data_IF_458689514358
#
_entry.id   IF_458689514358
#
_cell.length_a   1.000
_cell.length_b   1.000
_cell.length_c   1.000
_cell.angle_alpha   90.00
_cell.angle_beta   90.00
_cell.angle_gamma   90.00
#
_symmetry.space_group_name_H-M   'P 1'
#
loop_
_entity.id
_entity.type
_entity.pdbx_description
1 polymer ?
#
# COMPACT_ATOMS: atom_id res chain seq x y z
N UNK A 1 7.40 -22.71 13.28
CA UNK A 1 5.89 -22.46 12.99
C UNK A 1 5.39 -22.18 11.74
N UNK A 2 4.87 -22.30 10.47
CA UNK A 2 4.47 -21.54 9.53
C UNK A 2 4.26 -19.92 9.39
N UNK A 3 4.91 -19.24 8.80
CA UNK A 3 4.59 -17.79 8.97
C UNK A 3 3.57 -17.14 8.12
N UNK A 4 2.92 -16.26 8.52
CA UNK A 4 1.95 -15.06 7.86
C UNK A 4 2.23 -14.09 7.88
N UNK A 5 1.85 -13.01 7.13
CA UNK A 5 2.00 -11.98 6.61
C UNK A 5 1.08 -11.32 6.51
N UNK A 6 0.24 -9.95 6.67
CA UNK A 6 -0.80 -9.08 6.49
C UNK A 6 0.31 -8.05 6.07
N UNK A 7 -0.55 -7.98 4.72
CA UNK A 7 0.03 -6.86 3.23
C UNK A 7 -0.98 -5.90 3.42
N UNK A 8 -1.32 -4.62 4.27
CA UNK A 8 -2.32 -3.39 3.97
C UNK A 8 -2.33 -3.09 3.04
N UNK A 9 -3.47 -2.41 1.92
CA UNK A 9 -3.72 -1.83 0.74
C UNK A 9 -3.76 -0.49 0.75
N UNK A 10 -3.69 0.37 0.43
CA UNK A 10 -3.87 1.94 -0.07
C UNK A 10 -5.02 2.28 0.48
N UNK A 11 -4.46 3.30 1.96
CA UNK A 11 -5.13 3.40 2.76
C UNK A 11 -6.41 5.34 2.06
N UNK A 12 -5.14 5.75 2.19
CA UNK A 12 -5.54 7.16 1.50
C UNK A 12 -6.07 8.19 2.53
N UNK A 13 -5.25 8.26 3.69
CA UNK A 13 -5.97 8.91 4.62
C UNK A 13 -5.59 9.93 4.81
N UNK A 14 -6.82 11.04 4.89
CA UNK A 14 -7.75 10.84 5.88
C UNK A 14 -9.07 10.46 5.11
N UNK A 15 -8.73 10.12 3.40
CA UNK A 15 -10.41 9.33 3.17
C UNK A 15 -10.41 8.07 2.74
N UNK A 16 -10.00 7.28 4.13
CA UNK A 16 -9.66 6.14 4.60
C UNK A 16 -11.38 5.44 4.31
N UNK A 17 -11.33 4.22 4.01
CA UNK A 17 -12.85 3.84 4.51
C UNK A 17 -13.49 3.44 6.35
N UNK A 18 -14.50 4.03 6.54
CA UNK A 18 -14.55 4.46 8.08
C UNK A 18 -14.42 2.75 8.93
N UNK A 19 -14.71 2.11 8.24
CA UNK A 19 -14.32 0.64 8.84
C UNK A 19 -13.38 0.21 8.99
N UNK A 20 -12.22 0.39 7.91
CA UNK A 20 -10.68 0.29 7.59
C UNK A 20 -10.17 -0.20 8.40
N UNK A 21 -9.84 0.22 9.43
CA UNK A 21 -9.55 0.07 10.90
C UNK A 21 -9.35 -1.26 11.85
N UNK A 22 -11.11 -0.76 12.07
CA UNK A 22 -11.80 -2.50 12.39
C UNK A 22 -11.70 -3.52 11.64
N UNK A 23 -11.79 -3.57 10.18
CA UNK A 23 -11.46 -4.71 9.75
C UNK A 23 -9.63 -4.95 9.18
N UNK A 24 -8.94 -4.45 9.78
CA UNK A 24 -7.31 -4.63 9.80
C UNK A 24 -7.69 -5.44 10.99
N UNK A 25 -8.25 -4.76 12.05
CA UNK A 25 -7.87 -5.33 13.81
C UNK A 25 -8.78 -6.44 13.49
N UNK A 26 -9.56 -6.82 12.85
CA UNK A 26 -10.01 -7.83 12.73
C UNK A 26 -9.49 -9.24 12.04
N UNK A 27 -8.46 -8.63 10.88
CA UNK A 27 -7.93 -9.68 9.85
C UNK A 27 -6.41 -9.98 10.87
N UNK A 28 -6.10 -9.17 11.46
CA UNK A 28 -4.79 -9.15 12.19
C UNK A 28 -4.68 -10.64 13.05
N UNK A 29 -6.21 -10.20 14.08
CA UNK A 29 -6.51 -11.14 15.06
C UNK A 29 -6.77 -12.36 14.60
N UNK A 30 -7.87 -12.52 13.63
CA UNK A 30 -7.84 -13.74 12.76
C UNK A 30 -7.07 -14.74 12.56
N UNK A 31 -6.26 -14.19 11.68
CA UNK A 31 -4.95 -14.93 10.99
C UNK A 31 -3.81 -15.31 12.24
N UNK A 32 -3.90 -14.12 13.07
CA UNK A 32 -2.93 -14.75 14.05
C UNK A 32 -1.69 -13.92 13.02
N UNK A 33 -1.23 -12.71 13.29
CA UNK A 33 -0.35 -12.00 12.42
C UNK A 33 0.17 -11.13 13.71
N UNK A 34 1.99 -12.01 13.54
CA UNK A 34 2.55 -11.21 14.58
C UNK A 34 2.96 -9.56 14.17
N UNK A 35 3.48 -8.56 14.91
CA UNK A 35 3.46 -7.27 14.36
C UNK A 35 4.73 -6.89 13.28
N UNK A 36 5.54 -8.04 13.63
CA UNK A 36 6.95 -7.60 12.67
C UNK A 36 6.58 -8.28 10.95
N UNK A 37 5.46 -8.90 11.06
CA UNK A 37 4.82 -9.39 9.72
C UNK A 37 3.76 -8.97 8.98
N UNK A 38 3.91 -7.78 9.24
CA UNK A 38 2.94 -6.26 8.97
C UNK A 38 4.09 -5.45 7.78
N UNK A 39 3.22 -5.23 6.50
CA UNK A 39 3.39 -4.64 5.70
C UNK A 39 2.33 -3.92 5.35
N UNK A 40 2.71 -2.67 4.20
CA UNK A 40 1.71 -2.06 3.99
C UNK A 40 2.17 -1.43 1.98
N UNK A 41 1.67 -1.63 1.36
CA UNK A 41 1.89 -1.65 0.07
C UNK A 41 2.21 -0.04 -0.34
N UNK A 42 2.18 1.51 0.64
CA UNK A 42 2.28 2.15 0.15
C UNK A 42 0.67 2.94 -0.02
N UNK A 43 0.54 4.30 -0.40
CA UNK A 43 -0.66 5.10 -0.36
C UNK A 43 -1.71 5.11 0.59
N UNK A 44 -0.30 4.84 2.53
CA UNK A 44 -1.17 5.56 3.45
C UNK A 44 -1.88 6.59 3.46
N UNK A 45 -1.34 7.89 2.96
CA UNK A 45 -1.84 8.85 3.19
C UNK A 45 -2.63 9.50 1.34
N UNK A 46 -3.17 10.20 1.21
CA UNK A 46 -3.47 10.82 0.12
C UNK A 46 -2.65 11.82 -0.18
N UNK A 47 -2.40 12.70 0.13
CA UNK A 47 -2.15 14.06 -0.01
C UNK A 47 -3.00 14.79 -1.53
N UNK A 48 -4.23 15.35 -1.42
CA UNK A 48 -4.79 14.89 -2.35
C UNK A 48 -4.50 16.43 -2.61
N UNK A 49 -3.99 17.64 -2.00
CA UNK A 49 -3.79 19.03 -2.36
C UNK A 49 -2.47 18.73 -2.69
N UNK A 50 -1.65 17.56 -3.22
CA UNK A 50 -0.20 17.44 -3.60
C UNK A 50 -0.84 16.63 -4.96
N UNK A 51 -2.10 16.71 -5.41
CA UNK A 51 -2.36 15.92 -6.42
C UNK A 51 -2.29 16.78 -8.18
N UNK A 52 -2.38 15.85 -9.08
CA UNK A 52 -2.26 15.99 -10.34
C UNK A 52 -3.69 16.52 -11.29
N UNK A 53 -4.63 16.48 -10.43
CA UNK A 53 -6.24 16.48 -10.77
C UNK A 53 -6.71 17.88 -10.50
N UNK A 54 -7.38 18.69 -10.52
CA UNK A 54 -8.36 20.05 -10.18
C UNK A 54 -8.61 19.38 -9.00
N UNK A 55 -8.66 19.86 -8.38
CA UNK A 55 -9.55 20.08 -6.97
C UNK A 55 -10.60 19.92 -7.12
N UNK A 56 -11.80 19.30 -6.39
CA UNK A 56 -13.26 19.96 -6.18
C UNK A 56 -13.44 20.39 -6.07
N UNK A 57 -14.13 21.59 -5.93
CA UNK A 57 -15.24 22.33 -5.73
C UNK A 57 -15.61 22.06 -3.78
N UNK A 58 -15.72 20.98 -3.85
CA UNK A 58 -16.48 20.37 -2.48
C UNK A 58 -15.43 19.98 -2.14
N UNK A 59 -13.88 20.57 -1.71
CA UNK A 59 -12.87 19.92 -0.77
C UNK A 59 -12.81 20.55 0.29
N UNK A 60 -13.45 20.16 1.46
CA UNK A 60 -13.42 20.88 2.83
C UNK A 60 -12.17 21.02 3.26
N UNK A 61 -11.24 20.47 2.94
CA UNK A 61 -9.76 20.21 4.13
C UNK A 61 -8.99 21.52 3.37
N UNK A 62 -8.25 21.83 4.00
CA UNK A 62 -7.08 22.80 3.90
C UNK A 62 -5.98 21.74 3.45
N UNK A 63 -4.67 22.42 2.80
CA UNK A 63 -3.50 21.16 3.03
C UNK A 63 -3.18 20.99 4.31
N UNK A 64 -3.87 21.78 5.19
CA UNK A 64 -2.79 21.51 7.09
C UNK A 64 -3.95 21.28 7.78
N UNK A 65 -5.25 21.35 6.83
CA UNK A 65 -6.16 20.37 8.08
C UNK A 65 -5.92 19.19 7.45
N UNK A 66 -5.93 18.77 6.36
CA UNK A 66 -5.79 17.47 5.68
C UNK A 66 -4.74 16.49 6.42
N UNK A 67 -3.62 17.57 6.79
CA UNK A 67 -2.12 16.42 7.37
C UNK A 67 -2.60 16.28 8.73
N UNK A 68 -3.16 17.67 9.27
CA UNK A 68 -3.35 17.16 10.58
C UNK A 68 -4.40 16.02 10.97
N UNK A 69 -5.54 15.72 10.56
CA UNK A 69 -6.31 14.81 10.69
C UNK A 69 -5.45 13.57 10.14
N UNK A 70 -4.77 13.54 9.17
CA UNK A 70 -3.86 12.35 9.06
C UNK A 70 -3.20 11.98 9.93
N UNK A 71 -2.69 12.76 10.42
CA UNK A 71 -1.22 12.72 11.69
C UNK A 71 -2.57 11.72 12.42
N UNK A 72 -3.69 12.59 13.20
CA UNK A 72 -4.44 11.96 14.12
C UNK A 72 -5.21 10.25 13.78
N UNK A 73 -5.74 10.38 12.63
CA UNK A 73 -5.77 9.14 12.39
C UNK A 73 -4.56 7.99 11.91
N UNK A 74 -3.63 8.65 11.87
CA UNK A 74 -2.18 7.60 11.87
C UNK A 74 -2.48 6.81 13.19
N UNK A 75 -2.10 7.86 14.09
CA UNK A 75 -2.26 7.15 15.66
C UNK A 75 -2.77 6.00 15.98
N UNK A 76 -3.82 5.66 15.30
CA UNK A 76 -4.46 4.26 15.52
C UNK A 76 -3.92 3.34 15.01
N UNK A 77 -3.25 3.76 13.64
CA UNK A 77 -2.80 2.43 12.82
C UNK A 77 -1.05 2.34 13.65
N UNK A 78 0.00 2.97 14.26
CA UNK A 78 0.52 2.97 15.22
C UNK A 78 -0.05 2.46 16.44
N UNK A 79 -0.90 2.52 17.25
CA UNK A 79 -1.30 1.43 18.13
C UNK A 79 -1.93 -0.05 17.57
N UNK A 80 -2.36 0.06 16.36
CA UNK A 80 -2.96 -1.46 15.84
C UNK A 80 -1.28 -2.44 15.07
N UNK A 81 -0.82 -1.35 14.70
CA UNK A 81 0.23 -1.76 13.95
C UNK A 81 1.93 -1.14 14.80
N UNK A 82 2.31 -1.90 15.64
CA UNK A 82 3.36 -1.10 16.52
C UNK A 82 4.75 -1.28 15.65
N UNK A 83 4.69 -2.11 14.31
CA UNK A 83 6.05 -2.31 13.88
C UNK A 83 5.06 -2.21 12.21
N UNK A 84 6.02 -1.36 11.46
CA UNK A 84 5.27 -1.86 9.96
C UNK A 84 6.36 -1.68 9.01
N UNK A 85 6.55 -2.03 7.67
CA UNK A 85 7.25 -1.98 6.89
C UNK A 85 6.42 -1.16 5.10
N UNK A 86 6.50 -0.15 5.17
CA UNK A 86 5.39 0.52 4.19
C UNK A 86 6.13 0.83 2.92
N UNK A 87 5.65 0.84 1.85
CA UNK A 87 6.16 0.75 0.38
C UNK A 87 5.93 2.43 0.54
N UNK A 88 7.05 2.99 -0.21
CA UNK A 88 7.16 4.06 -1.03
C UNK A 88 6.42 4.37 -2.28
N UNK A 89 5.19 4.63 -2.07
CA UNK A 89 3.78 5.40 -2.78
C UNK A 89 4.02 6.62 -4.11
N UNK A 90 3.44 6.86 -4.68
CA UNK A 90 3.38 7.93 -5.95
C UNK A 90 2.69 8.94 -5.16
N UNK A 91 1.46 8.82 -4.02
CA UNK A 91 1.16 9.82 -3.34
C UNK A 91 2.09 10.16 -1.68
N UNK A 92 2.74 9.37 -1.47
CA UNK A 92 3.74 9.46 0.05
C UNK A 92 4.66 10.46 -0.51
N UNK A 93 5.11 10.31 -2.22
CA UNK A 93 6.07 11.53 -2.50
C UNK A 93 5.64 12.81 -3.05
N UNK A 94 4.04 13.03 -2.72
CA UNK A 94 3.08 14.51 -3.72
C UNK A 94 4.08 16.00 -3.21
N UNK A 95 4.02 16.00 -2.10
CA UNK A 95 4.67 17.03 -1.78
C UNK A 95 6.12 17.58 -1.65
N UNK A 96 6.91 16.23 -1.66
CA UNK A 96 8.15 16.20 -1.85
C UNK A 96 8.80 16.46 -3.50
N UNK A 97 7.61 16.01 -4.14
CA UNK A 97 8.25 15.93 -5.44
C UNK A 97 7.14 17.72 -5.73
N UNK A 98 6.30 18.08 -5.65
CA UNK A 98 6.11 19.44 -5.40
C UNK A 98 7.18 21.08 -5.04
N UNK A 99 7.63 20.41 -4.17
CA UNK A 99 8.82 20.86 -3.31
C UNK A 99 9.94 21.68 -4.42
N UNK A 100 10.12 20.04 -4.89
CA UNK A 100 11.16 19.74 -5.17
C UNK A 100 10.87 20.78 -7.05
N UNK A 101 9.57 20.98 -7.63
CA UNK A 101 9.38 21.04 -8.38
C UNK A 101 9.30 22.87 -8.57
N UNK A 102 9.20 23.74 -7.65
CA UNK A 102 9.21 25.04 -7.15
C UNK A 102 10.81 25.03 -6.31
N UNK A 103 11.94 24.70 -6.75
CA UNK A 103 13.11 24.96 -6.03
C UNK A 103 13.26 24.83 -4.96
N UNK A 104 12.44 24.19 -3.95
CA UNK A 104 13.01 23.51 -2.82
C UNK A 104 13.47 22.96 -2.21
N UNK A 105 14.97 22.71 -1.88
CA UNK A 105 15.55 21.26 -1.51
C UNK A 105 15.47 20.79 -1.00
N UNK A 106 15.54 19.39 -1.02
CA UNK A 106 15.38 18.13 0.36
C UNK A 106 15.80 18.89 1.65
N UNK A 107 16.87 19.13 1.66
CA UNK A 107 17.21 18.91 3.06
C UNK A 107 16.40 20.69 3.56
N UNK A 108 15.94 21.38 3.08
CA UNK A 108 14.72 22.31 4.03
C UNK A 108 13.84 21.50 4.66
N UNK A 109 13.48 20.22 3.90
CA UNK A 109 12.10 19.52 4.42
C UNK A 109 12.25 18.95 4.99
N UNK A 110 11.00 18.84 6.00
CA UNK A 110 11.43 17.45 7.35
C UNK A 110 11.17 16.14 6.74
N UNK A 111 11.60 15.07 7.56
CA UNK A 111 11.35 13.82 7.02
C UNK A 111 10.30 13.31 6.57
N UNK A 112 9.67 12.52 6.07
CA UNK A 112 8.13 12.51 5.70
C UNK A 112 7.84 11.52 7.40
N UNK A 113 8.65 10.65 8.15
CA UNK A 113 8.13 10.23 9.03
C UNK A 113 7.87 11.22 10.45
N UNK A 114 8.82 12.23 10.49
CA UNK A 114 8.54 12.92 11.09
C UNK A 114 7.56 14.17 11.17
N UNK A 115 7.28 14.32 9.99
CA UNK A 115 5.80 14.50 9.62
C UNK A 115 4.54 13.90 10.32
N UNK A 116 4.31 12.82 10.01
CA UNK A 116 3.67 11.43 10.73
C UNK A 116 3.56 11.66 12.03
N UNK A 117 4.94 11.85 12.94
CA UNK A 117 4.96 11.51 14.00
C UNK A 117 5.18 10.03 14.19
N UNK A 118 5.84 9.02 13.24
CA UNK A 118 5.77 7.78 13.21
C UNK A 118 6.68 7.33 14.28
N UNK A 119 6.46 6.02 14.87
CA UNK A 119 7.17 5.35 15.95
C UNK A 119 8.55 5.01 14.76
N UNK A 120 9.76 4.62 15.52
CA UNK A 120 10.84 4.23 14.92
C UNK A 120 10.73 2.79 14.66
N UNK A 121 10.05 2.16 14.52
CA UNK A 121 9.74 0.95 14.33
C UNK A 121 9.14 1.15 13.00
N UNK A 122 8.28 2.33 12.21
CA UNK A 122 7.96 2.16 11.00
C UNK A 122 8.79 2.62 10.09
N UNK A 123 9.34 1.94 8.76
CA UNK A 123 10.39 2.22 7.79
C UNK A 123 9.66 1.98 6.71
N UNK A 124 10.35 2.94 5.74
CA UNK A 124 9.86 3.40 4.55
C UNK A 124 11.05 2.95 3.70
N UNK A 125 10.46 2.30 2.47
CA UNK A 125 11.41 1.27 1.67
C UNK A 125 11.02 1.70 0.00
N UNK A 126 11.21 1.16 -1.05
CA UNK A 126 11.11 1.47 -2.04
C UNK A 126 10.13 0.21 -2.64
N UNK A 127 11.21 -0.73 -2.45
CA UNK A 127 10.20 -2.24 -2.37
C UNK A 127 10.78 -2.98 -1.21
N UNK A 128 10.04 -3.99 -0.41
CA UNK A 128 10.16 -4.71 0.56
C UNK A 128 10.54 -6.37 0.61
N UNK A 129 11.74 -6.91 -0.22
CA UNK A 129 12.05 -8.49 0.08
C UNK A 129 11.95 -9.06 1.50
N UNK A 130 10.62 -10.06 1.66
CA UNK A 130 10.55 -10.57 2.43
C UNK A 130 10.99 -12.16 2.36
N UNK A 131 12.39 -12.30 3.09
CA UNK A 131 13.02 -13.33 3.13
C UNK A 131 12.57 -14.33 4.17
N UNK A 132 11.71 -15.17 3.40
CA UNK A 132 10.89 -16.21 3.94
C UNK A 132 10.76 -17.40 3.47
N UNK A 133 10.48 -18.66 3.64
CA UNK A 133 10.89 -20.07 2.71
C UNK A 133 10.28 -19.61 1.13
N UNK A 134 9.21 -18.99 1.22
CA UNK A 134 9.41 -18.75 -0.15
C UNK A 134 9.08 -17.17 -0.38
N UNK A 135 10.01 -16.84 -1.04
CA UNK A 135 10.37 -15.32 -0.65
C UNK A 135 9.29 -14.36 -1.53
N UNK A 136 9.15 -13.16 -1.18
CA UNK A 136 8.33 -12.48 -1.91
C UNK A 136 8.25 -10.66 -1.67
N UNK A 137 8.47 -9.88 -2.85
CA UNK A 137 8.60 -8.63 -2.79
C UNK A 137 7.03 -7.84 -2.44
N UNK A 138 7.61 -6.90 -1.31
CA UNK A 138 5.84 -5.70 -1.32
C UNK A 138 6.21 -4.81 -1.92
N UNK A 139 5.72 -3.78 -2.69
CA UNK A 139 5.90 -2.39 -3.54
C UNK A 139 4.94 -1.87 -3.77
N UNK A 140 4.92 -0.27 -4.02
CA UNK A 140 3.67 0.00 -4.76
C UNK A 140 2.76 -0.15 -6.08
N UNK A 141 3.84 -0.31 -6.69
CA UNK A 141 2.79 -0.77 -8.23
C UNK A 141 2.95 0.08 -9.01
N UNK A 142 2.74 1.49 -8.88
CA UNK A 142 2.64 2.42 -9.68
C UNK A 142 3.41 2.90 -10.87
N UNK A 143 4.42 1.50 -11.44
CA UNK A 143 5.12 1.77 -12.32
C UNK A 143 4.46 0.34 -13.52
N UNK A 144 3.39 -0.08 -12.93
CA UNK A 144 2.52 -1.26 -13.85
C UNK A 144 1.93 -1.04 -14.09
N UNK A 145 1.02 -1.14 -15.58
CA UNK A 145 -0.57 -1.10 -16.07
C UNK A 145 -0.65 -2.15 -16.82
N UNK A 146 -1.77 -1.88 -17.36
CA UNK A 146 -2.40 -2.95 -18.15
C UNK A 146 -3.62 -3.78 -17.43
N UNK A 147 -3.75 -5.00 -17.71
CA UNK A 147 -4.95 -5.82 -16.95
C UNK A 147 -4.52 -6.60 -15.92
N UNK A 148 -3.19 -6.82 -15.91
CA UNK A 148 -2.82 -7.57 -14.89
C UNK A 148 -1.44 -7.13 -13.85
N UNK A 149 -1.68 -5.89 -13.81
CA UNK A 149 -0.61 -5.49 -13.39
C UNK A 149 0.63 -6.15 -12.55
N UNK A 150 -0.43 -6.60 -10.97
CA UNK A 150 0.57 -7.63 -10.29
C UNK A 150 0.97 -8.72 -10.66
N UNK A 151 0.90 -9.29 -12.15
CA UNK A 151 1.26 -10.71 -13.15
C UNK A 151 2.68 -9.52 -13.26
N UNK A 152 2.78 -8.36 -14.17
CA UNK A 152 3.45 -7.84 -14.95
C UNK A 152 4.55 -7.51 -13.43
N UNK A 153 4.25 -7.19 -12.31
CA UNK A 153 5.10 -7.26 -11.49
C UNK A 153 5.83 -8.31 -10.98
N UNK A 154 5.56 -9.02 -10.75
CA UNK A 154 5.82 -10.64 -10.36
C UNK A 154 6.80 -10.87 -11.27
N UNK A 155 6.65 -10.55 -12.48
CA UNK A 155 7.65 -11.29 -14.25
C UNK A 155 8.79 -10.72 -13.81
N UNK A 156 8.78 -8.80 -13.76
CA UNK A 156 9.60 -7.85 -13.42
C UNK A 156 10.61 -8.37 -12.53
N UNK A 157 9.88 -8.53 -10.88
CA UNK A 157 11.13 -8.75 -10.20
C UNK A 157 11.69 -10.05 -10.54
N UNK A 158 11.08 -11.54 -11.07
CA UNK A 158 11.32 -12.59 -10.65
C UNK A 158 11.23 -13.25 -9.53
N UNK A 159 10.38 -12.76 -9.10
CA UNK A 159 9.48 -13.34 -7.38
C UNK A 159 7.99 -12.98 -7.39
N UNK A 160 7.16 -14.03 -6.65
CA UNK A 160 6.27 -13.89 -6.01
C UNK A 160 5.98 -12.25 -5.76
N UNK A 161 5.03 -11.25 -5.70
CA UNK A 161 5.04 -10.00 -5.45
C UNK A 161 3.86 -9.33 -5.08
N UNK A 162 3.18 -9.06 -3.99
CA UNK A 162 2.00 -8.09 -3.83
C UNK A 162 2.19 -6.57 -3.85
N UNK A 163 1.69 -5.64 -4.91
CA UNK A 163 1.01 -4.54 -5.26
C UNK A 163 -0.11 -3.89 -4.54
N UNK A 164 0.28 -2.51 -4.54
CA UNK A 164 -1.60 -1.74 -3.86
C UNK A 164 -1.73 -0.80 -5.60
N UNK A 165 -1.93 0.36 -5.66
CA UNK A 165 -1.86 1.34 -6.53
C UNK A 165 -3.25 1.04 -7.56
N UNK A 166 -3.41 -0.05 -7.58
CA UNK A 166 -4.81 -0.45 -8.62
C UNK A 166 -6.17 -0.35 -8.24
N UNK A 167 -6.71 0.48 -7.31
CA UNK A 167 -8.09 0.00 -6.91
C UNK A 167 -9.01 -0.18 -7.13
N UNK A 168 -8.93 -0.40 -8.33
CA UNK A 168 -10.12 -1.22 -8.94
C UNK A 168 -9.16 -2.94 -9.63
N UNK A 169 -8.34 -3.35 -9.39
CA UNK A 169 -7.96 -4.52 -9.50
C UNK A 169 -7.66 -5.18 -8.01
N UNK A 170 -8.12 -6.33 -8.10
CA UNK A 170 -7.68 -7.05 -6.43
C UNK A 170 -7.79 -8.76 -6.81
N UNK A 171 -7.19 -9.49 -6.49
CA UNK A 171 -6.93 -10.92 -6.50
C UNK A 171 -5.35 -10.98 -6.50
N UNK A 172 -5.33 -12.61 -6.97
CA UNK A 172 -4.34 -13.42 -6.85
C UNK A 172 -3.63 -14.22 -7.93
N UNK A 173 -3.21 -14.17 -9.14
CA UNK A 173 -2.71 -14.77 -10.13
C UNK A 173 -1.34 -15.53 -10.05
N UNK A 174 -1.33 -16.57 -10.23
CA UNK A 174 -0.38 -17.91 -10.26
C UNK A 174 0.48 -18.03 -11.39
N UNK A 175 1.84 -18.10 -11.49
CA UNK A 175 2.61 -17.80 -12.85
C UNK A 175 3.42 -18.79 -12.49
N UNK A 176 3.41 -19.92 -13.67
CA UNK A 176 4.48 -20.30 -13.94
C UNK A 176 5.50 -20.04 -15.02
N UNK A 177 6.97 -19.51 -14.61
CA UNK A 177 7.98 -18.93 -15.31
C UNK A 177 9.02 -19.71 -15.15
N UNK A 178 10.19 -19.73 -16.46
CA UNK A 178 11.21 -20.04 -16.57
C UNK A 178 12.49 -19.33 -16.59
N UNK A 179 12.15 -17.95 -15.74
CA UNK A 179 13.26 -17.14 -15.51
C UNK A 179 12.70 -17.57 -13.76
N UNK A 180 14.19 -17.05 -12.90
CA UNK A 180 14.45 -16.78 -11.38
C UNK A 180 14.76 -16.25 -10.87
N UNK A 181 15.03 -15.36 -9.40
CA UNK A 181 15.06 -14.30 -9.00
C UNK A 181 16.90 -14.52 -8.79
N UNK A 182 18.10 -13.84 -9.36
CA UNK A 182 19.49 -14.44 -9.16
C UNK A 182 19.66 -14.91 -7.72
N UNK A 183 18.94 -14.29 -6.99
CA UNK A 183 19.39 -14.47 -5.55
C UNK A 183 18.71 -15.61 -4.84
N UNK A 184 17.65 -15.89 -5.02
CA UNK A 184 16.92 -17.22 -5.13
C UNK A 184 15.99 -17.85 -5.98
N UNK A 185 16.69 -19.39 -6.12
CA UNK A 185 16.50 -20.06 -7.30
C UNK A 185 14.71 -20.20 -6.63
N UNK A 186 14.02 -20.02 -6.74
CA UNK A 186 12.60 -20.36 -6.72
C UNK A 186 11.84 -19.51 -8.09
N UNK A 187 12.04 -19.82 -9.64
CA UNK A 187 11.22 -19.49 -10.18
C UNK A 187 10.48 -20.17 -11.13
N UNK A 188 9.51 -21.17 -10.41
CA UNK A 188 9.16 -21.86 -11.50
C UNK A 188 7.69 -21.85 -10.84
N UNK A 189 7.31 -21.56 -9.90
CA UNK A 189 6.05 -20.84 -9.85
C UNK A 189 6.23 -19.60 -8.64
N UNK A 190 5.85 -18.71 -9.04
CA UNK A 190 5.32 -17.56 -8.69
C UNK A 190 4.34 -17.07 -8.45
N UNK A 191 3.88 -15.73 -7.92
CA UNK A 191 2.35 -15.26 -7.73
C UNK A 191 2.52 -13.68 -7.94
N UNK A 192 1.82 -13.31 -8.47
CA UNK A 192 0.99 -11.93 -8.41
C UNK A 192 -0.14 -11.90 -7.50
N UNK A 193 0.03 -10.58 -6.58
CA UNK A 193 -1.11 -9.99 -5.79
C UNK A 193 -1.32 -8.59 -6.06
N UNK A 194 -2.41 -7.85 -6.30
CA UNK A 194 -3.08 -7.00 -6.29
C UNK A 194 -3.94 -6.86 -4.82
N UNK A 195 -3.52 -5.64 -4.60
CA UNK A 195 -4.31 -5.92 -3.02
C UNK A 195 -5.85 -5.18 -2.93
N UNK A 196 -5.80 -4.16 -3.69
CA UNK A 196 -6.99 -3.21 -3.53
C UNK A 196 -6.72 -1.92 -3.12
N UNK A 197 -7.78 -1.76 -2.11
CA UNK A 197 -7.83 -0.37 -1.37
C UNK A 197 -8.42 -0.36 0.11
N UNK A 198 -8.22 0.48 0.50
CA UNK A 198 -9.39 0.60 2.19
C UNK A 198 -9.56 2.22 2.05
N UNK A 199 -10.24 2.63 0.97
CA UNK A 199 -10.70 4.52 0.76
C UNK A 199 -12.38 4.28 0.92
N UNK A 200 -12.65 4.97 1.21
CA UNK A 200 -13.92 5.50 1.08
C UNK A 200 -14.47 6.33 -0.45
N UNK A 201 -14.79 5.47 -0.73
CA UNK A 201 -15.08 5.89 -2.48
C UNK A 201 -16.37 7.06 -2.74
N UNK A 202 -16.82 7.50 -1.54
CA UNK A 202 -17.44 8.58 -1.93
C UNK A 202 -17.23 9.75 -1.35
N UNK A 203 -16.01 10.14 -0.67
CA UNK A 203 -15.35 11.30 -0.29
C UNK A 203 -14.57 12.11 -1.69
N UNK A 204 -14.88 13.03 -1.29
CA UNK A 204 -14.89 14.05 -2.44
C UNK A 204 -13.42 13.64 -3.05
N UNK A 205 -12.03 13.38 -2.27
CA UNK A 205 -10.92 13.22 -3.35
C UNK A 205 -11.12 12.16 -4.21
N UNK A 206 -11.79 11.21 -4.66
CA UNK A 206 -11.99 10.25 -5.33
C UNK A 206 -13.42 10.77 -6.43
N UNK A 207 -13.74 11.84 -6.54
CA UNK A 207 -15.08 12.36 -7.38
C UNK A 207 -14.56 12.01 -8.83
N UNK A 208 -13.61 12.28 -8.87
CA UNK A 208 -13.11 12.14 -10.55
C UNK A 208 -12.93 10.51 -11.12
N UNK A 209 -13.23 9.63 -10.29
CA UNK A 209 -13.16 8.02 -10.48
C UNK A 209 -14.69 7.93 -10.45
N UNK A 210 -15.59 8.36 -9.87
CA UNK A 210 -16.93 7.91 -9.69
C UNK A 210 -17.51 7.56 -11.39
N UNK A 211 -17.17 8.38 -12.24
CA UNK A 211 -17.31 8.17 -13.55
C UNK A 211 -16.72 6.65 -14.26
N UNK A 212 -16.03 6.18 -13.64
CA UNK A 212 -15.01 4.97 -13.82
C UNK A 212 -15.88 3.72 -14.19
N UNK A 213 -15.98 2.88 -14.95
CA UNK A 213 -16.41 2.07 -14.93
C UNK A 213 -16.36 1.04 -14.16
N UNK A 214 -14.98 0.64 -13.64
CA UNK A 214 -14.44 -0.18 -12.87
C UNK A 214 -14.41 0.40 -11.41
N UNK A 215 -15.41 -0.05 -10.24
CA UNK A 215 -15.06 0.56 -8.89
C UNK A 215 -14.41 -0.23 -8.42
N UNK A 216 -13.46 0.51 -7.22
CA UNK A 216 -12.62 0.10 -6.14
C UNK A 216 -12.96 -1.65 -5.50
N UNK A 217 -12.04 -2.05 -5.23
CA UNK A 217 -11.60 -3.17 -4.58
C UNK A 217 -11.65 -3.13 -3.46
N UNK A 218 -12.44 -3.29 -2.15
CA UNK A 218 -11.97 -2.84 -0.68
C UNK A 218 -11.44 -4.74 -0.13
N UNK A 219 -10.61 -4.34 0.41
CA UNK A 219 -9.44 -5.51 0.82
C UNK A 219 -8.62 -5.57 0.93
N UNK A 220 -7.49 -6.29 1.52
CA UNK A 220 -6.05 -6.78 1.98
C UNK A 220 -5.42 -8.09 1.32
N UNK A 221 -4.50 -8.18 1.28
CA UNK A 221 -3.66 -9.58 1.08
C UNK A 221 -3.15 -9.77 2.30
N UNK A 222 -3.50 -11.55 2.66
CA UNK A 222 -2.58 -12.12 3.53
C UNK A 222 -2.05 -13.02 3.03
N UNK A 223 -0.79 -13.40 3.30
CA UNK A 223 -0.01 -14.36 2.76
C UNK A 223 0.63 -15.36 3.51
N UNK A 224 0.38 -16.55 3.29
CA UNK A 224 0.08 -17.82 4.65
C UNK A 224 1.41 -19.02 4.12
N UNK A 225 1.70 -19.65 4.89
CA UNK A 225 2.35 -20.86 4.20
C UNK A 225 4.09 -20.39 4.07
N UNK A 226 4.76 -19.04 4.96
CA UNK A 226 5.80 -19.02 4.59
C UNK A 226 6.20 -18.12 3.24
N UNK A 227 5.40 -17.62 2.63
CA UNK A 227 5.22 -16.85 1.58
C UNK A 227 4.72 -17.57 0.28
N UNK A 228 4.07 -18.84 0.54
CA UNK A 228 3.55 -19.72 -0.31
C UNK A 228 2.20 -19.62 -1.11
N UNK A 229 0.91 -19.02 -0.44
CA UNK A 229 -0.28 -19.26 -0.18
C UNK A 229 -0.77 -17.47 -0.14
N UNK A 230 -0.26 -16.90 -1.28
CA UNK A 230 -1.48 -15.56 -0.99
C UNK A 230 -2.68 -15.87 -1.06
N UNK A 231 -3.84 -15.15 -0.18
CA UNK A 231 -5.12 -14.85 -0.33
C UNK A 231 -5.26 -13.44 -0.15
N UNK A 232 -6.06 -13.22 -1.36
CA UNK A 232 -7.15 -11.73 -0.73
C UNK A 232 -8.22 -11.90 -0.63
N UNK A 233 -8.07 -11.04 1.03
CA UNK A 233 -9.39 -10.72 2.04
C UNK A 233 -10.68 -9.42 1.45
N UNK A 234 -11.48 -9.99 0.96
CA UNK A 234 -12.31 -8.53 0.97
C UNK A 234 -12.96 -7.97 2.55
N UNK A 235 -13.07 -6.94 1.97
CA UNK A 235 -13.42 -5.96 3.35
C UNK A 235 -15.44 -6.13 2.74
#
# INVERSE_FOLDING_TARGET
>A
MQEKYLIVSDEQIPFHHPKGIEFLRYCKNHFKIPDENCLHVGDELDQFWGGLYKQSADALHTPLSEIKESIDAMKERYALFPKMRVAISNHGTRWARKAFEIGIPQMLMRKYKDVLEAPDTWHWAKKWLVRTKHPFIVEHGDRFGGQYPHVAAAIDNGLSTVIGHHHSIAGVHHIRTQDYHPEFKAGFDIWGAASGCLIDFNAYAFEYAHAARKKPKLGIVIVLDSGAFPIWVPM
#
